data_IF_296914020060
#
_entry.id   IF_296914020060
#
_cell.length_a   1.000
_cell.length_b   1.000
_cell.length_c   1.000
_cell.angle_alpha   90.00
_cell.angle_beta   90.00
_cell.angle_gamma   90.00
#
_symmetry.space_group_name_H-M   'P 1'
#
loop_
_entity.id
_entity.type
_entity.pdbx_description
1 polymer ?
#
# COMPACT_ATOMS: atom_id res chain seq x y z
N UNK A 1 -5.87 8.99 11.36
CA UNK A 1 -5.38 10.27 10.24
C UNK A 1 -5.06 9.91 9.30
N UNK A 2 -5.61 8.95 8.57
CA UNK A 2 -5.18 8.78 6.62
C UNK A 2 -4.46 9.31 5.86
N UNK A 3 -4.29 11.00 7.00
CA UNK A 3 -3.94 11.94 5.62
C UNK A 3 -2.38 11.53 5.48
N UNK A 4 -1.98 11.57 5.97
CA UNK A 4 -0.32 11.20 6.35
C UNK A 4 0.12 10.47 5.14
N UNK A 5 -0.84 9.31 4.63
CA UNK A 5 -0.48 8.53 3.98
C UNK A 5 -0.83 8.59 2.39
N UNK A 6 -2.13 9.67 2.19
CA UNK A 6 -2.63 9.94 1.13
C UNK A 6 -1.20 11.13 0.68
N UNK A 7 -0.62 12.41 1.52
CA UNK A 7 0.40 12.76 1.26
C UNK A 7 1.68 11.82 0.84
N UNK A 8 2.31 11.24 1.29
CA UNK A 8 2.90 9.88 1.08
C UNK A 8 3.38 9.36 -0.26
N UNK A 9 2.23 8.88 -0.46
CA UNK A 9 1.44 8.69 -1.94
C UNK A 9 1.23 9.82 -3.01
N UNK A 10 0.91 10.82 -3.00
CA UNK A 10 0.90 12.33 -3.40
C UNK A 10 2.60 12.03 -3.07
N UNK A 11 3.21 12.31 -2.45
CA UNK A 11 4.17 13.20 -2.91
C UNK A 11 5.49 11.72 -3.79
N UNK A 12 5.20 10.55 -3.31
CA UNK A 12 5.68 9.39 -4.55
C UNK A 12 5.22 9.49 -5.76
N UNK A 13 4.20 10.00 -6.12
CA UNK A 13 3.35 9.94 -7.57
C UNK A 13 4.33 11.35 -8.47
N UNK A 14 4.01 12.15 -7.35
CA UNK A 14 4.86 13.44 -8.00
C UNK A 14 6.45 13.67 -8.15
N UNK A 15 7.07 13.00 -7.52
CA UNK A 15 8.20 12.40 -7.79
C UNK A 15 8.85 11.71 -9.17
N UNK A 16 7.75 10.73 -9.32
CA UNK A 16 7.67 9.85 -10.67
C UNK A 16 7.56 10.78 -11.86
N UNK A 17 6.89 11.23 -11.93
CA UNK A 17 6.05 12.58 -12.79
C UNK A 17 7.19 13.55 -13.39
N UNK A 18 7.66 14.40 -11.54
CA UNK A 18 8.63 15.01 -12.15
C UNK A 18 10.06 14.73 -13.37
N UNK A 19 10.24 13.54 -12.59
CA UNK A 19 11.34 12.55 -13.42
C UNK A 19 11.40 12.25 -14.76
N UNK A 20 10.39 12.24 -15.21
CA UNK A 20 10.08 12.01 -16.81
C UNK A 20 9.68 13.63 -17.78
N UNK A 21 9.55 14.52 -16.88
CA UNK A 21 9.28 15.73 -18.34
C UNK A 21 10.09 15.76 -18.45
N UNK A 22 11.61 16.14 -18.68
CA UNK A 22 12.33 16.18 -20.17
C UNK A 22 12.44 15.56 -20.84
N UNK A 23 11.98 14.15 -20.47
CA UNK A 23 12.19 12.93 -21.92
C UNK A 23 10.55 13.21 -22.64
N UNK A 24 9.15 14.15 -22.03
CA UNK A 24 8.23 14.31 -22.06
C UNK A 24 8.23 15.14 -23.58
N UNK A 25 9.67 16.40 -23.08
CA UNK A 25 9.55 17.92 -23.57
C UNK A 25 10.06 17.22 -24.79
N UNK A 26 11.26 16.73 -25.15
CA UNK A 26 11.47 16.13 -25.89
C UNK A 26 10.99 15.06 -27.08
N UNK A 27 10.03 14.19 -26.56
CA UNK A 27 9.11 13.39 -27.20
C UNK A 27 8.03 14.15 -27.83
N UNK A 28 7.35 15.29 -27.30
CA UNK A 28 6.64 16.33 -27.41
C UNK A 28 7.16 17.44 -29.03
N UNK A 29 8.55 17.88 -28.87
CA UNK A 29 9.54 18.75 -29.82
C UNK A 29 9.46 17.91 -30.86
N UNK A 30 9.92 16.85 -30.78
CA UNK A 30 10.27 15.88 -31.88
C UNK A 30 8.98 15.57 -32.63
N UNK A 31 7.74 15.19 -32.10
CA UNK A 31 7.28 14.43 -32.48
C UNK A 31 7.00 13.16 -32.44
N UNK A 32 8.43 12.48 -31.57
CA UNK A 32 8.40 11.25 -31.63
C UNK A 32 7.74 10.34 -31.24
N UNK A 33 7.16 9.50 -31.61
CA UNK A 33 6.14 8.51 -31.01
C UNK A 33 6.99 7.33 -30.21
N UNK A 34 7.89 7.04 -30.76
CA UNK A 34 8.78 5.81 -30.26
C UNK A 34 9.45 6.40 -29.02
N UNK A 35 9.67 7.35 -28.59
CA UNK A 35 10.49 7.86 -27.74
C UNK A 35 9.21 8.00 -27.15
N UNK A 36 7.53 8.42 -27.07
CA UNK A 36 6.63 8.69 -26.29
C UNK A 36 6.19 6.89 -26.07
N UNK A 37 6.22 5.70 -26.63
CA UNK A 37 6.04 4.62 -26.38
C UNK A 37 6.99 4.36 -25.30
N UNK A 38 8.21 4.30 -25.39
CA UNK A 38 9.28 4.10 -24.58
C UNK A 38 9.28 4.77 -23.18
N UNK A 39 8.65 5.65 -23.22
CA UNK A 39 8.98 6.88 -21.98
C UNK A 39 7.69 6.07 -20.91
N UNK A 40 6.54 6.35 -21.78
CA UNK A 40 5.08 5.72 -21.17
C UNK A 40 5.09 4.35 -21.18
N UNK A 41 5.73 3.71 -21.57
CA UNK A 41 5.88 1.83 -21.33
C UNK A 41 6.71 1.69 -19.92
N UNK A 42 8.19 2.54 -19.93
CA UNK A 42 9.15 2.78 -18.74
C UNK A 42 7.63 3.47 -17.20
N UNK A 43 6.61 4.11 -17.38
CA UNK A 43 6.11 4.33 -16.68
C UNK A 43 5.16 3.12 -16.34
N UNK A 44 4.18 2.67 -17.16
CA UNK A 44 3.85 1.32 -17.04
C UNK A 44 3.70 0.32 -16.46
N UNK A 45 5.23 0.35 -16.45
CA UNK A 45 5.92 -0.53 -15.47
C UNK A 45 5.65 -0.35 -14.30
N UNK A 46 5.23 0.40 -13.69
CA UNK A 46 5.00 0.54 -12.06
C UNK A 46 3.15 0.09 -12.36
N UNK A 47 3.35 -0.43 -11.44
CA UNK A 47 1.36 -1.12 -11.45
C UNK A 47 0.44 -0.15 -10.63
N UNK A 48 1.26 1.00 -9.95
CA UNK A 48 -0.24 1.99 -9.50
C UNK A 48 -0.61 3.03 -10.90
N UNK A 49 0.17 2.96 -11.75
CA UNK A 49 -0.06 3.74 -12.95
C UNK A 49 -1.34 2.71 -13.75
N UNK A 50 -2.26 3.42 -14.01
CA UNK A 50 -3.32 3.19 -15.00
C UNK A 50 -3.20 3.43 -16.35
N UNK A 51 -3.20 4.84 -17.05
CA UNK A 51 -3.42 5.68 -17.75
C UNK A 51 -2.17 6.49 -17.68
N UNK A 52 -1.81 6.77 -19.19
CA UNK A 52 -0.58 8.02 -19.14
C UNK A 52 -1.03 8.34 -20.43
N UNK A 53 -1.54 9.88 -20.43
CA UNK A 53 -1.55 10.52 -21.77
C UNK A 53 -0.92 11.73 -22.32
N UNK A 54 0.04 11.50 -23.39
CA UNK A 54 0.55 13.30 -23.32
C UNK A 54 -0.53 14.20 -24.60
N UNK A 55 -0.61 15.16 -24.04
CA UNK A 55 -1.69 16.00 -24.42
C UNK A 55 -0.87 17.20 -25.45
N UNK A 56 -1.13 17.52 -26.80
CA UNK A 56 -0.87 18.78 -26.74
C UNK A 56 -0.91 19.86 -26.88
N UNK A 57 -0.16 21.24 -27.12
CA UNK A 57 -0.92 22.50 -26.60
C UNK A 57 -2.29 22.90 -27.40
N UNK A 58 -2.38 22.03 -28.21
CA UNK A 58 -3.83 22.33 -29.18
C UNK A 58 -4.51 21.52 -28.81
N UNK A 59 -4.98 20.46 -27.34
CA UNK A 59 -5.49 20.14 -27.04
C UNK A 59 -5.61 18.25 -27.16
N UNK A 60 -4.97 18.33 -28.43
CA UNK A 60 -5.04 17.10 -29.38
C UNK A 60 -4.57 15.61 -28.36
N UNK A 61 -4.66 14.48 -28.61
CA UNK A 61 -4.17 13.64 -27.65
C UNK A 61 -3.23 12.47 -28.64
N UNK A 62 -1.40 13.34 -28.39
CA UNK A 62 -0.36 12.96 -28.94
C UNK A 62 -0.37 11.03 -28.72
N UNK A 63 -0.34 10.78 -27.85
CA UNK A 63 -0.04 9.23 -27.15
C UNK A 63 -1.17 9.19 -25.53
N UNK A 64 -1.19 8.04 -26.29
CA UNK A 64 -2.03 7.55 -25.26
C UNK A 64 -1.97 5.82 -24.71
N UNK A 65 -1.65 5.76 -23.57
CA UNK A 65 -1.35 4.14 -22.92
C UNK A 65 -2.45 3.53 -22.06
N UNK A 66 -3.49 2.42 -21.66
CA UNK A 66 -4.04 2.92 -20.69
C UNK A 66 -3.92 0.78 -20.49
N UNK A 67 -3.91 0.57 -19.00
CA UNK A 67 -3.78 -0.78 -18.76
C UNK A 67 -5.09 -1.68 -19.02
N UNK A 68 -5.53 -2.77 -19.44
CA UNK A 68 -6.61 -3.24 -19.61
C UNK A 68 -6.94 -3.38 -18.58
N UNK A 69 -8.71 -3.29 -18.80
CA UNK A 69 -9.46 -3.69 -17.60
C UNK A 69 -9.40 -4.72 -16.96
N UNK A 70 -9.41 -4.91 -15.60
CA UNK A 70 -9.25 -5.91 -14.78
C UNK A 70 -7.34 -6.57 -14.19
N UNK A 71 -6.68 -6.24 -15.24
CA UNK A 71 -5.53 -6.45 -14.41
C UNK A 71 -5.54 -5.52 -13.26
N UNK A 72 -5.81 -4.92 -12.63
CA UNK A 72 -5.77 -4.41 -11.28
C UNK A 72 -7.00 -4.61 -10.58
N UNK A 73 -7.51 -5.76 -9.95
CA UNK A 73 -8.33 -6.14 -8.56
C UNK A 73 -8.82 -4.73 -8.21
N UNK A 74 -10.40 -4.59 -9.01
CA UNK A 74 -11.31 -3.41 -8.33
C UNK A 74 -11.82 -3.78 -6.91
N UNK A 75 -11.14 -3.30 -5.70
CA UNK A 75 -12.01 -3.43 -4.34
C UNK A 75 -12.61 -2.17 -3.87
N UNK A 76 -14.22 -2.54 -3.96
CA UNK A 76 -15.30 -1.43 -3.74
C UNK A 76 -14.94 -0.58 -2.27
N UNK A 77 -13.94 -0.69 -1.77
CA UNK A 77 -13.94 0.07 -0.20
C UNK A 77 -12.75 1.05 -0.52
N UNK A 78 -12.22 0.24 -1.21
CA UNK A 78 -10.63 1.03 -1.57
C UNK A 78 -10.81 2.43 -2.09
N UNK A 79 -11.52 2.68 -3.35
CA UNK A 79 -12.35 3.45 -4.29
C UNK A 79 -13.34 4.61 -3.29
N UNK A 80 -14.05 4.02 -2.32
CA UNK A 80 -14.35 4.70 -1.23
C UNK A 80 -13.56 5.38 0.18
N UNK A 81 -12.92 4.83 0.39
CA UNK A 81 -11.50 5.57 1.43
C UNK A 81 -10.44 6.16 0.44
N UNK A 82 -10.36 6.36 -0.58
CA UNK A 82 -9.00 6.94 -0.92
C UNK A 82 -9.61 8.02 -1.99
N UNK A 83 -10.43 7.77 -2.57
CA UNK A 83 -11.42 8.36 -3.12
C UNK A 83 -10.98 7.34 -4.96
N UNK A 84 -11.69 7.71 -6.01
CA UNK A 84 -11.08 6.90 -7.06
C UNK A 84 -9.77 7.28 -7.81
N UNK A 85 -10.06 6.84 -9.18
CA UNK A 85 -8.46 7.57 -9.51
C UNK A 85 -8.10 8.96 -9.41
N UNK A 86 -6.79 8.69 -8.84
CA UNK A 86 -5.95 10.49 -8.66
C UNK A 86 -5.62 10.51 -10.61
N UNK A 87 -6.00 11.45 -10.44
CA UNK A 87 -5.65 12.07 -11.78
C UNK A 87 -4.46 13.49 -11.47
N UNK A 88 -3.23 13.41 -11.53
CA UNK A 88 -2.45 14.09 -11.77
C UNK A 88 -1.90 14.84 -13.29
N UNK A 89 -2.02 16.03 -13.20
CA UNK A 89 -1.93 16.76 -14.67
C UNK A 89 -0.61 17.74 -14.14
N UNK A 90 0.41 17.39 -15.26
CA UNK A 90 1.66 18.40 -15.49
C UNK A 90 1.88 18.92 -16.90
N UNK A 91 1.84 20.30 -16.63
CA UNK A 91 1.94 21.61 -17.76
C UNK A 91 3.73 20.75 -17.71
N UNK A 92 4.10 20.02 -19.45
CA UNK A 92 4.63 20.24 -20.58
C UNK A 92 5.42 21.55 -20.80
N UNK A 93 6.54 22.46 -20.15
CA UNK A 93 6.82 23.44 -20.61
C UNK A 93 8.28 23.77 -21.15
N UNK A 94 8.76 23.62 -22.53
CA UNK A 94 10.04 24.08 -22.73
C UNK A 94 10.92 25.02 -22.14
N UNK A 95 12.04 24.24 -22.00
CA UNK A 95 13.43 24.85 -20.79
C UNK A 95 13.73 25.57 -21.74
N UNK A 96 13.77 25.32 -23.00
CA UNK A 96 14.74 26.23 -23.78
C UNK A 96 14.06 28.11 -24.35
N UNK A 97 13.02 27.91 -24.08
CA UNK A 97 12.13 29.25 -24.47
C UNK A 97 12.26 30.13 -23.24
N UNK A 98 11.83 31.46 -23.20
CA UNK A 98 11.84 32.76 -22.22
C UNK A 98 10.79 33.35 -22.58
N UNK A 99 9.91 33.59 -22.18
CA UNK A 99 9.04 32.99 -20.84
C UNK A 99 8.91 31.46 -21.57
N UNK A 100 8.66 30.49 -20.51
CA UNK A 100 8.62 29.18 -20.70
C UNK A 100 7.22 28.75 -21.52
N UNK A 101 7.02 28.15 -22.66
CA UNK A 101 6.25 27.74 -23.37
C UNK A 101 5.47 26.62 -22.93
N UNK A 102 4.61 26.55 -22.90
CA UNK A 102 3.34 24.93 -22.40
C UNK A 102 3.25 24.80 -23.58
N UNK A 103 3.88 23.58 -24.20
CA UNK A 103 3.91 22.81 -25.27
C UNK A 103 2.68 21.40 -25.08
N UNK A 104 2.64 21.15 -24.00
CA UNK A 104 1.71 20.38 -23.63
C UNK A 104 1.56 19.84 -22.19
N UNK A 105 0.94 19.01 -22.00
CA UNK A 105 -0.13 18.62 -20.84
C UNK A 105 0.19 16.63 -20.79
N UNK A 106 1.27 16.32 -19.22
CA UNK A 106 1.24 15.11 -19.03
C UNK A 106 0.07 14.62 -18.09
N UNK A 107 -0.67 13.56 -18.20
CA UNK A 107 -1.71 13.40 -17.65
C UNK A 107 -2.00 11.84 -16.93
N UNK A 108 -1.38 11.48 -15.76
CA UNK A 108 -1.44 10.57 -15.20
C UNK A 108 -2.48 10.42 -14.52
N UNK A 109 -3.35 8.52 -14.55
CA UNK A 109 -4.60 8.10 -13.62
C UNK A 109 -3.45 7.15 -13.22
N UNK A 110 -3.48 7.21 -11.38
CA UNK A 110 -2.83 6.52 -10.85
C UNK A 110 -4.24 5.56 -9.95
N UNK A 111 -4.12 4.18 -9.77
CA UNK A 111 -5.23 3.24 -8.93
C UNK A 111 -4.29 2.93 -7.60
N UNK A 112 -5.36 3.90 -6.28
CA UNK A 112 -5.21 3.65 -5.05
C UNK A 112 -5.30 2.41 -4.56
N UNK A 113 -5.85 1.25 -5.13
CA UNK A 113 -6.17 0.00 -5.02
C UNK A 113 -4.34 -0.50 -4.79
N UNK A 114 -3.60 -0.77 -5.63
CA UNK A 114 -2.52 -1.51 -5.66
C UNK A 114 -1.45 -1.08 -4.31
N UNK A 115 -1.65 0.40 -4.00
CA UNK A 115 -1.15 1.02 -2.67
C UNK A 115 -1.84 -0.02 -1.43
N UNK A 116 -3.10 0.01 -1.73
CA UNK A 116 -4.25 -0.66 -0.35
C UNK A 116 -3.71 -2.14 -0.34
N UNK A 117 -3.11 -2.79 -1.44
CA UNK A 117 -3.49 -4.50 -1.92
C UNK A 117 -2.00 -4.75 -0.84
N UNK A 118 -0.83 -3.77 -1.16
CA UNK A 118 0.27 -3.88 -0.70
C UNK A 118 0.50 -3.60 1.04
N UNK A 119 -0.27 -2.63 1.20
CA UNK A 119 -0.75 -2.34 2.82
C UNK A 119 -1.13 -3.13 3.65
N UNK A 120 -2.41 -3.71 2.84
CA UNK A 120 -2.85 -4.62 3.81
C UNK A 120 -1.83 -6.24 3.68
N UNK A 121 -1.48 -6.34 2.63
CA UNK A 121 -0.47 -7.85 2.45
C UNK A 121 0.55 -7.28 4.17
N UNK A 122 1.07 -6.14 4.14
CA UNK A 122 1.82 -6.50 5.02
C UNK A 122 1.56 -5.87 6.50
N UNK A 123 0.04 -5.41 6.88
CA UNK A 123 -0.68 -5.29 7.66
C UNK A 123 -0.76 -7.11 8.45
N UNK A 124 -1.82 -7.51 7.14
CA UNK A 124 -1.68 -9.02 8.02
C UNK A 124 -0.76 -9.79 8.36
N UNK A 125 0.60 -10.15 7.92
CA UNK A 125 1.33 -10.74 8.16
C UNK A 125 2.13 -10.28 9.57
N UNK A 126 2.21 -8.78 9.86
CA UNK A 126 2.32 -8.15 11.01
C UNK A 126 1.13 -8.40 12.53
N UNK A 127 0.30 -8.54 11.68
CA UNK A 127 -1.36 -8.98 12.85
C UNK A 127 -1.20 -10.48 13.59
N UNK A 128 -0.87 -11.00 11.74
CA UNK A 128 -0.44 -12.74 12.68
C UNK A 128 0.35 -13.07 13.02
N UNK A 129 1.84 -12.29 13.18
CA UNK A 129 3.06 -12.65 13.82
C UNK A 129 2.85 -12.15 15.44
N UNK A 130 1.79 -11.06 15.53
CA UNK A 130 1.65 -10.51 17.00
C UNK A 130 0.52 -11.65 17.46
N UNK A 131 -0.46 -11.84 16.50
CA UNK A 131 -1.58 -13.21 17.19
C UNK A 131 -0.38 -14.11 17.64
N UNK A 132 0.01 -14.76 17.23
CA UNK A 132 0.70 -15.90 17.38
C UNK A 132 1.65 -15.45 18.66
N UNK A 133 2.05 -14.42 19.00
CA UNK A 133 3.25 -14.46 20.17
C UNK A 133 2.19 -14.29 21.19
N UNK A 134 1.08 -13.27 20.95
CA UNK A 134 0.23 -13.72 22.18
C UNK A 134 -0.66 -15.01 22.38
N UNK A 135 -0.51 -16.18 21.72
CA UNK A 135 -1.02 -17.68 21.76
C UNK A 135 0.37 -17.93 22.63
N UNK A 136 1.71 -17.51 22.22
CA UNK A 136 2.37 -17.80 23.02
C UNK A 136 2.66 -17.62 24.03
N UNK A 137 2.33 -16.46 24.50
CA UNK A 137 2.78 -15.77 25.68
C UNK A 137 1.30 -16.06 26.90
N UNK A 138 0.29 -16.54 26.20
CA UNK A 138 -0.70 -17.00 27.08
C UNK A 138 -0.55 -18.80 27.87
N UNK A 139 0.03 -19.33 26.76
CA UNK A 139 0.44 -20.41 26.83
C UNK A 139 1.66 -20.79 27.81
N UNK A 140 2.55 -19.93 27.75
CA UNK A 140 3.28 -19.41 29.39
C UNK A 140 3.00 -18.96 30.31
N UNK A 141 2.15 -18.27 30.21
CA UNK A 141 1.09 -17.37 31.66
C UNK A 141 0.32 -18.66 32.31
N UNK A 142 -0.32 -19.53 31.55
CA UNK A 142 -1.47 -20.58 31.85
C UNK A 142 0.01 -21.68 32.76
N UNK A 143 0.84 -22.05 32.06
CA UNK A 143 2.02 -22.54 32.45
C UNK A 143 2.66 -22.23 33.33
N UNK A 144 2.99 -20.86 33.81
CA UNK A 144 3.71 -20.40 35.05
C UNK A 144 2.43 -20.66 36.15
N UNK A 145 1.20 -20.46 36.13
CA UNK A 145 -0.12 -20.06 36.84
C UNK A 145 -0.04 -21.64 37.87
N UNK A 146 -0.68 -22.71 36.22
CA UNK A 146 -0.55 -23.84 37.18
C UNK A 146 0.58 -24.33 37.66
N UNK A 147 1.73 -24.10 37.51
CA UNK A 147 2.81 -24.19 38.48
C UNK A 147 3.20 -23.99 39.60
N UNK A 148 2.87 -22.62 39.50
CA UNK A 148 3.34 -21.71 40.59
C UNK A 148 1.79 -21.69 41.66
N UNK A 149 0.49 -21.87 41.59
CA UNK A 149 -0.80 -22.07 42.13
C UNK A 149 -1.19 -23.20 42.25
N UNK A 150 -1.17 -24.29 40.99
CA UNK A 150 -2.21 -24.89 41.02
C UNK A 150 -2.05 -25.88 41.98
N UNK A 151 -0.73 -26.71 41.42
CA UNK A 151 0.31 -27.74 41.42
C UNK A 151 0.44 -27.54 43.16
N UNK A 152 0.78 -26.38 44.44
CA UNK A 152 0.76 -26.26 46.01
C UNK A 152 -0.27 -26.85 46.06
N UNK A 153 -1.52 -25.73 45.62
CA UNK A 153 -3.05 -26.01 46.39
C UNK A 153 -3.63 -27.26 46.48
N UNK A 154 -3.28 -28.03 44.97
CA UNK A 154 -3.60 -29.52 45.05
C UNK A 154 -2.66 -30.77 45.87
N UNK A 155 -1.72 -30.21 46.14
CA UNK A 155 -0.75 -31.09 47.05
C UNK A 155 -1.28 -30.63 48.23
N UNK A 156 -1.56 -29.44 48.87
CA UNK A 156 -2.08 -29.11 50.56
C UNK A 156 -3.47 -29.81 50.33
N UNK A 157 -4.28 -29.68 49.68
CA UNK A 157 -6.05 -30.41 49.49
C UNK A 157 -5.56 -31.77 49.75
N UNK A 158 -4.47 -32.58 48.81
CA UNK A 158 -4.49 -33.84 49.55
C UNK A 158 -3.69 -34.06 51.09
N UNK A 159 -2.94 -33.43 51.08
CA UNK A 159 -2.20 -33.27 52.90
C UNK A 159 -3.42 -33.76 53.67
N UNK A 160 -4.17 -32.33 53.55
CA UNK A 160 -5.70 -32.03 54.51
C UNK A 160 -6.42 -33.46 54.47
N UNK A 161 -6.71 -33.82 53.31
CA UNK A 161 -7.70 -35.09 53.09
C UNK A 161 -7.21 -36.20 53.95
N UNK A 162 -5.77 -36.30 53.53
CA UNK A 162 -5.06 -37.63 53.88
C UNK A 162 -4.83 -37.33 55.90
N UNK A 163 -5.06 -36.14 56.31
CA UNK A 163 -4.64 -36.18 57.75
C UNK A 163 -6.19 -35.64 58.39
N UNK A 164 -7.00 -36.54 58.05
CA UNK A 164 -8.91 -36.59 58.44
C UNK A 164 -8.82 -37.74 59.05
N UNK A 165 -8.78 -37.62 60.72
CA UNK A 165 -8.62 -38.67 62.03
C UNK A 165 -9.89 -39.16 62.17
N UNK A 166 -10.99 -38.95 61.15
CA UNK A 166 -12.82 -39.13 61.29
C UNK A 166 -12.37 -41.12 61.27
N UNK A 167 -11.64 -41.58 60.09
CA UNK A 167 -11.24 -43.20 59.57
C UNK A 167 -10.63 -44.24 60.80
N UNK A 168 -10.36 -43.79 62.51
CA UNK A 168 -9.73 -44.72 63.32
C UNK A 168 -10.13 -45.21 63.87
N UNK A 169 -11.90 -44.93 63.75
CA UNK A 169 -12.86 -45.49 64.77
C UNK A 169 -14.16 -46.51 63.68
N UNK A 170 -13.44 -47.78 63.94
CA UNK A 170 -14.24 -48.65 63.76
C UNK A 170 -13.06 -50.21 64.04
#
# INVERSE_FOLDING_TARGET
DYRWLAEIYQQGNQRVTASNVPVTVQALQKRDLDLADVMVGGMMSQRSIQRVALITSDGDVFYERRRAAGEIPTTHWAEELFGGLQTISVPVRDPDVEPATVMGEMIIEFSPQVFVTALFSRLSWSFLATMILAVLMAIVFAGMSYYIFSRPLVRLGNYLVKSDPTDESK
#
